data_IF_171175494792
#
_entry.id   IF_171175494792
#
_cell.length_a   1.000
_cell.length_b   1.000
_cell.length_c   1.000
_cell.angle_alpha   90.00
_cell.angle_beta   90.00
_cell.angle_gamma   90.00
#
_symmetry.space_group_name_H-M   'P 1'
#
loop_
_entity.id
_entity.type
_entity.pdbx_description
1 polymer ?
#
# COMPACT_ATOMS: atom_id res chain seq x y z
N UNK A 1 10.93 7.95 -8.92
CA UNK A 1 11.12 7.11 -7.98
C UNK A 1 9.81 6.48 -7.10
N UNK A 2 9.86 5.47 -8.31
CA UNK A 2 8.20 4.69 -8.65
C UNK A 2 7.83 4.43 -7.54
N UNK A 3 6.00 4.59 -7.16
CA UNK A 3 5.06 4.24 -6.27
C UNK A 3 4.33 2.97 -6.70
N UNK A 4 5.02 1.65 -6.83
CA UNK A 4 4.36 0.88 -6.71
C UNK A 4 3.91 0.25 -5.34
N UNK A 5 3.06 -1.05 -5.21
CA UNK A 5 3.02 -1.18 -3.44
C UNK A 5 4.11 -1.17 -2.12
N UNK A 6 4.97 -2.14 -2.82
CA UNK A 6 6.22 -1.67 -1.82
C UNK A 6 6.45 -0.36 -1.08
N UNK A 7 6.86 0.20 -2.36
CA UNK A 7 7.00 1.95 -2.10
C UNK A 7 5.42 2.81 -1.34
N UNK A 8 4.58 2.24 -1.68
CA UNK A 8 3.09 2.83 -0.94
C UNK A 8 3.47 2.18 0.24
N UNK A 9 3.52 1.12 0.74
CA UNK A 9 3.54 0.33 2.29
C UNK A 9 4.72 1.12 2.88
N UNK A 10 6.12 1.51 2.20
CA UNK A 10 7.16 1.97 2.96
C UNK A 10 6.43 3.64 3.36
N UNK A 11 5.64 4.27 2.37
CA UNK A 11 5.12 5.65 2.98
C UNK A 11 3.92 5.67 4.07
N UNK A 12 3.59 4.26 3.62
CA UNK A 12 2.42 4.43 5.09
C UNK A 12 3.18 4.10 6.16
N UNK A 13 4.06 3.25 6.19
CA UNK A 13 4.71 3.37 7.60
C UNK A 13 5.30 4.15 7.95
N UNK A 14 6.23 4.79 7.23
CA UNK A 14 7.10 6.39 7.45
C UNK A 14 5.65 7.29 7.65
N UNK A 15 4.58 7.29 7.65
CA UNK A 15 3.44 7.93 8.16
C UNK A 15 3.33 8.18 9.61
N UNK A 16 3.84 6.89 10.16
CA UNK A 16 3.98 6.67 12.05
C UNK A 16 5.00 6.96 12.84
N UNK A 17 6.21 7.22 11.83
CA UNK A 17 7.47 7.48 12.53
C UNK A 17 7.28 9.54 13.00
N UNK A 18 7.47 9.76 14.38
CA UNK A 18 7.38 10.76 14.70
C UNK A 18 8.63 11.60 14.17
N UNK A 19 9.03 12.71 13.27
CA UNK A 19 9.60 13.70 13.00
C UNK A 19 10.24 13.45 11.30
N UNK A 20 9.97 12.05 11.05
CA UNK A 20 10.41 11.92 10.02
C UNK A 20 9.77 12.24 8.28
N UNK A 21 10.40 12.73 7.50
CA UNK A 21 9.82 13.58 6.22
C UNK A 21 10.16 13.34 5.34
N UNK A 22 9.42 12.40 4.78
CA UNK A 22 9.38 11.64 2.80
C UNK A 22 8.46 12.49 2.38
N UNK A 23 9.70 11.97 0.99
CA UNK A 23 8.86 12.07 -0.42
C UNK A 23 8.66 11.04 -1.69
N UNK A 24 7.98 11.21 -1.93
CA UNK A 24 7.76 10.04 -2.60
C UNK A 24 6.94 10.16 -4.11
N UNK A 25 7.56 9.92 -5.43
CA UNK A 25 7.64 10.66 -6.43
C UNK A 25 7.36 9.28 -7.66
N UNK A 26 5.88 9.27 -8.24
CA UNK A 26 5.74 8.80 -9.63
C UNK A 26 5.69 9.48 -10.72
N UNK A 27 6.09 9.07 -11.77
CA UNK A 27 5.88 9.92 -12.94
C UNK A 27 4.24 9.83 -12.97
N UNK A 28 3.54 8.56 -12.83
CA UNK A 28 1.67 8.45 -13.31
C UNK A 28 0.98 9.86 -12.65
N UNK A 29 0.04 9.95 -13.15
CA UNK A 29 -0.84 10.96 -12.19
C UNK A 29 -1.12 10.32 -10.88
N UNK A 30 -1.34 8.91 -11.21
CA UNK A 30 -2.53 8.46 -9.98
C UNK A 30 -1.65 6.76 -10.01
N UNK A 31 -2.09 6.38 -8.65
CA UNK A 31 -1.52 5.11 -8.33
C UNK A 31 -2.74 4.04 -9.38
N UNK A 32 -1.95 3.28 -10.24
CA UNK A 32 -2.51 1.93 -10.87
C UNK A 32 -1.42 0.79 -11.20
N UNK A 33 -1.95 0.00 -10.45
CA UNK A 33 -1.54 -1.48 -10.18
C UNK A 33 -2.08 -2.56 -10.95
N UNK A 34 -1.14 -3.05 -11.96
CA UNK A 34 -1.69 -3.82 -13.24
C UNK A 34 -3.10 -3.56 -13.51
N UNK A 35 -3.16 -2.72 -14.05
CA UNK A 35 -4.78 -2.43 -14.59
C UNK A 35 -5.03 -3.53 -16.29
N UNK A 36 -4.04 -3.75 -16.34
CA UNK A 36 -4.82 -4.49 -17.80
C UNK A 36 -5.00 -6.09 -17.22
N UNK A 37 -4.76 -6.47 -15.89
CA UNK A 37 -4.78 -7.73 -15.02
C UNK A 37 -5.40 -7.77 -13.98
N UNK A 38 -6.56 -6.72 -14.01
CA UNK A 38 -7.95 -6.83 -13.51
C UNK A 38 -8.67 -7.50 -14.44
N UNK A 39 -8.62 -9.11 -14.12
CA UNK A 39 -9.50 -9.88 -14.90
C UNK A 39 -10.46 -10.30 -13.77
N UNK A 40 -11.92 -10.50 -14.68
CA UNK A 40 -13.22 -11.00 -13.71
C UNK A 40 -12.61 -11.82 -12.98
N UNK A 41 -13.15 -12.34 -12.00
CA UNK A 41 -12.77 -13.69 -11.24
C UNK A 41 -11.48 -13.58 -10.46
N UNK A 42 -10.61 -12.71 -10.84
CA UNK A 42 -9.12 -12.44 -10.53
C UNK A 42 -9.13 -12.10 -8.84
N UNK A 43 -8.21 -13.07 -8.33
CA UNK A 43 -8.25 -12.70 -6.78
C UNK A 43 -6.27 -12.69 -6.39
N UNK A 44 -6.09 -11.83 -5.43
CA UNK A 44 -5.05 -12.04 -4.80
C UNK A 44 -4.14 -13.06 -4.17
N UNK A 45 -3.46 -13.73 -4.74
CA UNK A 45 -2.33 -15.32 -4.42
C UNK A 45 -2.16 -15.19 -3.16
N UNK A 46 -1.84 -14.05 -2.26
CA UNK A 46 -1.95 -13.62 -0.72
C UNK A 46 -3.16 -13.63 0.11
N UNK A 47 -2.73 -13.98 1.52
CA UNK A 47 -3.73 -13.00 2.41
C UNK A 47 -3.87 -11.71 2.67
N UNK A 48 -4.98 -11.30 3.20
CA UNK A 48 -5.46 -10.14 3.29
C UNK A 48 -4.68 -9.43 4.33
N UNK A 49 -3.84 -10.06 4.91
CA UNK A 49 -2.85 -9.82 6.06
C UNK A 49 -1.67 -9.54 5.53
N UNK A 50 -1.27 -9.68 4.33
CA UNK A 50 -0.30 -9.43 3.50
C UNK A 50 -0.63 -7.79 2.55
N UNK A 51 -1.48 -7.10 3.19
CA UNK A 51 -1.10 -5.69 3.15
C UNK A 51 -0.55 -4.73 3.02
N UNK A 52 -0.45 -3.43 2.95
CA UNK A 52 0.72 -2.64 2.98
C UNK A 52 1.19 -2.47 4.54
N UNK A 53 0.89 -2.78 5.54
CA UNK A 53 1.59 -2.55 6.60
C UNK A 53 0.92 -3.95 7.78
N UNK A 54 0.28 -4.10 7.95
CA UNK A 54 -0.07 -5.12 8.64
C UNK A 54 0.80 -6.28 9.24
N UNK A 55 1.63 -6.64 8.56
CA UNK A 55 2.93 -7.56 8.77
C UNK A 55 3.42 -7.15 9.98
N UNK A 56 3.42 -5.80 9.41
CA UNK A 56 4.72 -4.16 10.41
C UNK A 56 4.21 -3.70 11.69
N UNK A 57 2.59 -3.38 11.42
CA UNK A 57 1.98 -2.99 12.29
C UNK A 57 0.86 -3.06 12.04
N UNK A 58 0.12 -3.85 12.69
CA UNK A 58 -1.34 -4.16 12.58
C UNK A 58 -2.28 -3.23 13.18
N UNK A 59 -1.80 -2.17 14.17
CA UNK A 59 -2.79 -1.11 14.40
C UNK A 59 -3.08 0.38 13.88
N UNK A 60 -1.70 0.02 12.40
CA UNK A 60 -1.70 0.88 11.62
C UNK A 60 -3.26 1.50 10.86
N UNK A 61 -3.24 3.11 10.44
CA UNK A 61 -5.19 3.08 10.00
C UNK A 61 -4.57 2.83 8.45
N UNK A 62 -3.75 2.68 8.08
CA UNK A 62 -3.46 2.25 6.65
C UNK A 62 -3.89 0.92 6.21
N UNK A 63 -4.11 0.04 7.26
CA UNK A 63 -4.27 -1.92 6.95
C UNK A 63 -5.43 -1.59 6.19
N UNK A 64 -5.79 -2.93 5.69
CA UNK A 64 -6.90 -3.27 4.57
C UNK A 64 -7.96 -3.48 5.55
N UNK A 65 -8.45 -4.24 7.09
CA UNK A 65 -8.76 -4.10 7.89
C UNK A 65 -9.23 -2.63 8.30
N UNK A 66 -8.33 -1.65 8.20
CA UNK A 66 -9.52 -0.25 8.48
C UNK A 66 -9.43 0.28 7.69
N UNK A 67 -8.98 -0.05 6.20
CA UNK A 67 -9.68 0.56 5.17
C UNK A 67 -11.37 0.01 4.33
N UNK A 68 -11.88 -0.85 5.53
CA UNK A 68 -13.00 -1.67 5.22
C UNK A 68 -14.05 -1.39 5.79
N UNK A 69 -13.56 -0.51 6.83
CA UNK A 69 -14.39 0.29 7.85
C UNK A 69 -14.88 1.44 7.19
#
# INVERSE_FOLDING_TARGET
MGIGPFNLSLAALAHGVPGLRTAHYDQRPGFRWHPGLLIEGATLQVPFLADLVTLADPASPWSFLNYLK
#
